data_IF_768042274787
#
_entry.id   IF_768042274787
#
_cell.length_a   1.000
_cell.length_b   1.000
_cell.length_c   1.000
_cell.angle_alpha   90.00
_cell.angle_beta   90.00
_cell.angle_gamma   90.00
#
_symmetry.space_group_name_H-M   'P 1'
#
loop_
_entity.id
_entity.type
_entity.pdbx_description
1 polymer ?
#
# COMPACT_ATOMS: atom_id res chain seq x y z
N UNK A 1 2.94 6.12 5.66
CA UNK A 1 1.99 6.38 4.98
C UNK A 1 3.47 6.84 3.81
N UNK A 2 2.65 6.75 2.71
CA UNK A 2 3.72 7.15 1.65
C UNK A 2 3.47 9.03 0.79
N UNK A 3 2.61 8.90 1.54
CA UNK A 3 2.11 10.46 1.37
C UNK A 3 2.42 11.46 2.34
N UNK A 4 3.18 10.59 3.79
CA UNK A 4 4.11 11.67 4.47
C UNK A 4 5.10 11.90 4.26
N UNK A 5 5.72 11.06 3.34
CA UNK A 5 7.09 11.60 2.62
C UNK A 5 7.20 12.53 1.49
N UNK A 6 6.15 12.35 0.94
CA UNK A 6 6.36 13.05 -0.42
C UNK A 6 7.20 15.06 -0.29
N UNK A 7 7.74 14.82 -0.48
CA UNK A 7 8.11 16.68 -1.02
C UNK A 7 7.79 17.46 -1.69
N UNK A 8 7.74 16.70 -3.13
CA UNK A 8 7.19 17.39 -4.10
C UNK A 8 6.51 16.85 -5.78
N UNK A 9 5.93 17.03 -6.28
CA UNK A 9 5.32 16.87 -7.32
C UNK A 9 4.99 16.99 -8.32
N UNK A 10 5.35 16.67 -9.44
CA UNK A 10 5.03 17.03 -10.99
C UNK A 10 3.81 16.62 -11.34
N UNK A 11 3.13 17.49 -12.56
CA UNK A 11 2.19 16.76 -13.07
C UNK A 11 1.74 17.86 -14.38
N UNK A 12 0.94 16.93 -15.49
CA UNK A 12 0.54 17.60 -16.21
C UNK A 12 -0.93 17.15 -16.01
N UNK A 13 -1.67 18.59 -16.12
CA UNK A 13 -3.33 18.84 -15.59
C UNK A 13 -4.06 18.58 -17.34
N UNK A 14 -5.06 18.87 -17.19
CA UNK A 14 -6.16 18.44 -18.34
C UNK A 14 -6.32 19.25 -19.34
N UNK A 15 -5.46 20.54 -19.39
CA UNK A 15 -5.36 21.33 -20.53
C UNK A 15 -4.05 21.42 -20.82
N UNK A 16 -3.18 20.41 -20.46
CA UNK A 16 -1.85 19.73 -20.88
C UNK A 16 -0.48 20.89 -20.00
N UNK A 17 -0.73 21.57 -19.28
CA UNK A 17 -0.11 21.92 -18.22
C UNK A 17 0.80 21.34 -17.00
N UNK A 18 2.28 21.76 -17.38
CA UNK A 18 3.32 21.34 -16.09
C UNK A 18 2.88 21.82 -15.11
N UNK A 19 2.64 21.40 -13.85
CA UNK A 19 2.55 21.94 -12.39
C UNK A 19 3.25 21.37 -11.49
N UNK A 20 4.24 22.06 -11.16
CA UNK A 20 5.20 21.44 -10.03
C UNK A 20 4.01 22.27 -8.47
N UNK A 21 4.04 21.22 -7.47
CA UNK A 21 3.68 21.42 -6.25
C UNK A 21 4.68 21.31 -4.90
N UNK A 22 4.85 21.68 -4.29
CA UNK A 22 5.97 21.53 -2.64
C UNK A 22 5.12 21.52 -1.62
N UNK A 23 5.20 21.18 -0.59
CA UNK A 23 5.29 20.73 0.82
C UNK A 23 5.65 21.97 1.49
N UNK A 24 6.17 22.86 0.83
CA UNK A 24 6.55 24.30 1.12
C UNK A 24 5.74 25.30 0.42
N UNK A 25 4.71 24.95 -0.30
CA UNK A 25 4.01 25.81 -0.85
C UNK A 25 2.71 26.02 0.20
N UNK A 26 2.14 27.60 0.14
CA UNK A 26 1.25 28.02 0.74
C UNK A 26 -0.16 27.05 1.15
N UNK A 27 -0.44 26.45 2.42
CA UNK A 27 -1.57 25.51 2.75
C UNK A 27 -2.79 26.19 1.69
N UNK A 28 -2.70 27.47 1.80
CA UNK A 28 -4.11 28.14 1.64
C UNK A 28 -4.09 28.36 -0.19
N UNK A 29 -2.94 28.29 -0.94
CA UNK A 29 -2.70 28.29 -2.44
C UNK A 29 -3.16 27.10 -2.68
N UNK A 30 -3.65 27.38 -3.71
CA UNK A 30 -3.76 26.66 -5.06
C UNK A 30 -3.17 25.33 -5.19
N UNK A 31 -2.08 25.75 -5.39
CA UNK A 31 -0.72 24.94 -5.41
C UNK A 31 -0.58 24.09 -3.79
N UNK A 32 -0.82 24.43 -2.95
CA UNK A 32 -0.71 24.12 -1.70
C UNK A 32 -1.72 23.10 -1.39
N UNK A 33 -2.92 23.71 -1.88
CA UNK A 33 -4.26 22.34 -1.80
C UNK A 33 -3.62 21.79 -2.97
N UNK A 34 -3.35 21.62 -3.93
CA UNK A 34 -3.14 20.46 -4.88
C UNK A 34 -2.39 19.34 -4.43
N UNK A 35 -1.40 20.01 -3.56
CA UNK A 35 0.11 19.40 -2.95
C UNK A 35 -0.85 18.51 -1.74
N UNK A 36 -1.14 19.01 -0.87
CA UNK A 36 -1.56 18.14 0.45
C UNK A 36 -3.35 16.90 -0.08
N UNK A 37 -3.63 17.40 -1.57
CA UNK A 37 -4.51 16.27 -2.41
C UNK A 37 -3.59 15.51 -3.12
N UNK A 38 -2.64 15.50 -3.50
CA UNK A 38 -1.78 14.27 -3.99
C UNK A 38 -1.36 13.48 -2.82
N UNK A 39 -1.37 14.25 -1.22
CA UNK A 39 -1.06 13.15 -0.22
C UNK A 39 -2.11 12.34 0.44
N UNK A 40 -3.17 11.69 -0.25
CA UNK A 40 -3.50 10.82 -0.36
C UNK A 40 -5.18 10.82 -0.62
N UNK A 41 -5.38 11.62 -1.80
CA UNK A 41 -6.96 11.29 -2.42
C UNK A 41 -6.56 10.11 -3.54
N UNK A 42 -5.65 9.36 -3.87
CA UNK A 42 -5.91 8.31 -5.02
C UNK A 42 -5.50 8.83 -6.07
N UNK A 43 -4.81 8.20 -7.17
CA UNK A 43 -4.62 8.10 -8.44
C UNK A 43 -5.88 8.33 -9.38
N UNK A 44 -5.77 9.36 -10.64
CA UNK A 44 -6.73 9.50 -11.91
C UNK A 44 -7.77 10.71 -11.00
N UNK A 45 -7.07 11.71 -10.69
CA UNK A 45 -8.35 12.35 -9.80
C UNK A 45 -7.84 14.23 -10.37
N UNK A 46 -6.80 14.03 -10.89
CA UNK A 46 -6.30 15.91 -10.57
C UNK A 46 -5.09 16.13 -11.84
N UNK A 47 -4.47 15.25 -12.32
CA UNK A 47 -3.40 15.32 -13.13
C UNK A 47 -2.51 13.59 -13.65
N UNK A 48 -1.57 13.73 -14.51
CA UNK A 48 -0.95 12.67 -14.72
C UNK A 48 0.57 13.42 -13.99
N UNK A 49 0.62 12.45 -12.53
CA UNK A 49 1.98 12.93 -12.14
C UNK A 49 3.00 12.05 -13.20
N UNK A 50 4.02 13.34 -13.15
CA UNK A 50 5.27 12.68 -14.41
C UNK A 50 6.59 12.59 -13.28
N UNK A 51 6.73 13.28 -12.09
CA UNK A 51 8.10 13.30 -10.57
C UNK A 51 7.39 13.07 -9.83
N UNK A 52 8.19 12.59 -8.68
CA UNK A 52 7.74 12.96 -7.33
C UNK A 52 9.09 13.34 -6.60
N UNK A 53 9.68 13.90 -5.53
CA UNK A 53 10.34 13.86 -4.87
C UNK A 53 10.15 13.56 -3.38
N UNK A 54 10.95 12.25 -2.68
CA UNK A 54 10.00 11.64 -1.57
C UNK A 54 11.63 12.08 -0.22
N UNK A 55 10.94 11.96 0.69
CA UNK A 55 11.92 12.26 1.84
C UNK A 55 12.25 10.38 2.31
N UNK A 56 13.61 10.39 2.09
CA UNK A 56 14.38 9.11 2.81
C UNK A 56 14.39 9.20 3.88
N UNK A 57 14.43 7.35 4.72
CA UNK A 57 14.07 7.55 6.35
C UNK A 57 15.66 6.83 6.34
N UNK A 58 16.39 7.34 7.34
CA UNK A 58 17.31 7.16 7.76
C UNK A 58 17.18 5.62 8.63
N UNK A 59 17.90 4.47 8.28
CA UNK A 59 17.71 3.13 8.91
C UNK A 59 18.43 3.77 10.48
N UNK A 60 18.34 2.67 11.47
CA UNK A 60 19.30 2.64 12.80
C UNK A 60 20.85 2.27 12.96
N UNK A 61 20.22 1.28 11.67
CA UNK A 61 21.96 0.84 11.41
C UNK A 61 22.28 0.30 9.87
N UNK A 62 23.15 -0.58 9.27
CA UNK A 62 23.66 -1.15 8.13
C UNK A 62 23.02 -2.31 7.64
N UNK A 63 22.24 -3.14 8.93
CA UNK A 63 21.42 -3.92 8.94
C UNK A 63 20.12 -4.10 9.60
N UNK A 64 19.00 -4.81 8.85
CA UNK A 64 17.30 -4.92 9.17
C UNK A 64 17.51 -6.25 9.11
N UNK A 65 16.17 -6.28 10.14
CA UNK A 65 15.76 -8.26 10.03
C UNK A 65 14.63 -8.28 9.34
N UNK A 66 14.73 -9.38 8.72
CA UNK A 66 13.82 -9.71 7.17
C UNK A 66 13.32 -11.16 7.27
N UNK A 67 11.92 -11.69 7.38
CA UNK A 67 11.28 -12.83 7.72
C UNK A 67 9.86 -13.11 6.75
N UNK A 68 9.88 -14.59 6.82
CA UNK A 68 8.69 -15.12 6.26
C UNK A 68 8.47 -16.26 6.84
N UNK A 69 7.10 -16.55 7.74
CA UNK A 69 6.74 -17.51 8.23
C UNK A 69 5.38 -17.81 7.71
N UNK A 70 5.26 -19.31 8.10
CA UNK A 70 3.45 -19.75 7.75
C UNK A 70 3.12 -20.59 8.90
N UNK A 71 2.22 -19.67 9.34
CA UNK A 71 1.54 -20.81 10.96
C UNK A 71 0.51 -21.47 10.33
N UNK A 72 0.31 -23.10 10.19
CA UNK A 72 -0.71 -23.35 10.03
C UNK A 72 -1.21 -24.12 11.47
N UNK A 73 -2.25 -23.50 12.06
CA UNK A 73 -2.68 -24.30 13.37
C UNK A 73 -3.67 -25.88 13.41
N UNK A 74 -3.36 -26.47 14.47
CA UNK A 74 -3.76 -27.68 14.28
C UNK A 74 -5.18 -27.58 13.89
N UNK A 75 -6.19 -28.29 13.45
CA UNK A 75 -7.70 -28.01 13.44
C UNK A 75 -8.27 -29.09 14.19
N UNK A 76 -8.07 -28.52 15.55
CA UNK A 76 -8.55 -28.91 16.81
C UNK A 76 -9.06 -27.93 17.85
N UNK A 77 -10.09 -28.34 18.61
CA UNK A 77 -10.67 -26.79 19.05
C UNK A 77 -9.93 -25.95 20.28
N UNK A 78 -8.94 -26.70 20.75
CA UNK A 78 -8.08 -26.24 21.97
C UNK A 78 -7.03 -25.23 21.00
N UNK A 79 -6.31 -26.12 19.90
CA UNK A 79 -5.99 -24.74 19.31
C UNK A 79 -5.61 -23.90 18.50
N UNK A 80 -7.36 -23.95 17.74
CA UNK A 80 -7.69 -22.82 17.61
C UNK A 80 -8.18 -21.48 18.01
N UNK A 81 -8.70 -22.29 19.75
CA UNK A 81 -8.81 -21.28 21.15
C UNK A 81 -7.60 -20.36 21.06
N UNK A 82 -6.40 -21.35 21.29
CA UNK A 82 -5.42 -20.92 21.70
C UNK A 82 -4.95 -19.75 20.33
N UNK A 83 -4.85 -20.11 19.16
CA UNK A 83 -4.61 -19.36 18.18
C UNK A 83 -5.51 -18.36 18.10
N UNK A 84 -6.69 -18.49 18.60
CA UNK A 84 -7.47 -16.69 18.30
C UNK A 84 -7.48 -16.27 19.31
N UNK A 85 -6.80 -16.59 20.56
CA UNK A 85 -6.42 -15.27 21.42
C UNK A 85 -4.80 -15.00 21.36
N UNK A 86 -4.15 -15.72 20.31
CA UNK A 86 -3.16 -15.59 19.77
C UNK A 86 -2.80 -14.35 19.12
N UNK A 87 -3.74 -13.94 18.31
CA UNK A 87 -3.88 -13.58 16.99
C UNK A 87 -4.85 -11.74 17.69
N UNK A 88 -5.70 -11.79 18.82
CA UNK A 88 -5.92 -10.90 19.42
C UNK A 88 -5.02 -10.26 20.00
N UNK A 89 -4.14 -10.85 20.68
CA UNK A 89 -3.00 -10.30 21.24
C UNK A 89 -2.11 -10.20 20.52
N UNK A 90 -1.63 -10.23 19.43
CA UNK A 90 -0.99 -9.88 18.13
C UNK A 90 -1.21 -8.58 17.40
N UNK A 91 -2.62 -8.25 17.56
CA UNK A 91 -3.50 -7.38 16.37
C UNK A 91 -3.11 -6.16 17.92
N UNK A 92 -3.35 -6.22 19.42
CA UNK A 92 -3.42 -5.04 20.38
C UNK A 92 -2.63 -4.99 20.45
N UNK A 93 -1.16 -5.54 20.45
CA UNK A 93 0.20 -5.47 20.77
C UNK A 93 0.95 -3.84 20.32
N UNK A 94 1.36 -3.13 21.18
CA UNK A 94 2.14 -1.69 20.69
C UNK A 94 3.24 -2.24 20.47
N UNK A 95 3.48 -2.16 18.98
CA UNK A 95 5.02 -2.52 18.68
C UNK A 95 5.84 -1.33 18.34
N UNK A 96 6.95 -1.21 18.39
CA UNK A 96 7.83 -0.32 18.08
C UNK A 96 7.78 0.10 16.68
N UNK A 97 8.26 1.20 16.93
CA UNK A 97 8.22 1.85 15.21
C UNK A 97 9.11 1.59 14.21
N UNK A 98 9.83 0.48 14.56
CA UNK A 98 11.11 0.28 14.05
C UNK A 98 10.39 -1.36 13.36
N UNK A 99 9.34 -1.88 13.68
CA UNK A 99 9.14 -3.67 13.44
C UNK A 99 7.75 -3.29 12.78
N UNK A 100 7.48 -3.65 11.75
CA UNK A 100 6.28 -3.92 10.77
C UNK A 100 6.25 -5.61 10.22
N UNK A 101 4.72 -5.73 10.96
CA UNK A 101 4.51 -7.65 11.27
C UNK A 101 3.17 -7.37 10.32
N UNK A 102 3.16 -7.35 8.97
CA UNK A 102 2.25 -8.28 8.44
C UNK A 102 1.33 -9.05 9.32
N UNK A 103 0.38 -9.52 8.18
CA UNK A 103 -0.29 -11.00 8.33
C UNK A 103 -1.68 -11.49 7.41
N UNK A 104 -1.81 -12.42 6.63
CA UNK A 104 -2.39 -13.25 6.09
C UNK A 104 -2.94 -14.11 6.47
N UNK A 105 -4.28 -13.81 6.81
CA UNK A 105 -4.82 -15.80 6.88
C UNK A 105 -5.74 -16.21 5.56
N UNK A 106 -5.08 -17.41 5.17
CA UNK A 106 -5.08 -18.03 3.89
C UNK A 106 -6.14 -19.15 4.28
N UNK A 107 -7.28 -19.06 3.76
CA UNK A 107 -8.34 -20.39 3.81
C UNK A 107 -8.66 -20.94 2.45
N UNK A 108 -7.85 -21.63 2.42
CA UNK A 108 -8.02 -22.27 1.10
C UNK A 108 -8.75 -24.19 0.94
N UNK A 109 -9.91 -24.23 -0.40
CA UNK A 109 -10.81 -24.99 -0.46
C UNK A 109 -10.70 -26.29 -0.59
N UNK A 110 -9.12 -25.79 -0.88
CA UNK A 110 -8.01 -27.38 -1.50
C UNK A 110 -6.78 -28.20 -0.61
N UNK A 111 -7.13 -27.03 1.06
CA UNK A 111 -6.36 -27.64 1.67
C UNK A 111 -7.35 -28.23 3.17
N UNK A 112 -7.18 -29.82 2.62
CA UNK A 112 -7.73 -30.58 4.28
C UNK A 112 -7.09 -31.10 5.37
N UNK A 113 -5.58 -30.54 5.51
CA UNK A 113 -5.00 -30.30 6.41
C UNK A 113 -5.21 -29.69 7.22
N UNK A 114 -5.75 -28.45 7.15
CA UNK A 114 -5.65 -26.92 7.98
C UNK A 114 -6.71 -26.56 7.67
N UNK A 115 -7.62 -25.86 8.59
CA UNK A 115 -8.76 -25.29 8.58
C UNK A 115 -8.58 -23.72 7.72
N UNK A 116 -7.08 -23.33 8.12
CA UNK A 116 -6.53 -21.63 7.89
C UNK A 116 -4.72 -21.70 7.81
N UNK A 117 -4.18 -20.96 7.26
CA UNK A 117 -2.81 -20.87 7.55
C UNK A 117 -2.87 -19.19 8.03
N UNK A 118 -1.58 -18.63 8.54
CA UNK A 118 -1.57 -17.48 8.90
C UNK A 118 0.54 -17.00 8.19
N UNK A 119 0.09 -16.43 7.02
CA UNK A 119 1.90 -16.00 6.63
C UNK A 119 1.99 -14.65 6.96
N UNK A 120 3.29 -14.22 8.11
CA UNK A 120 3.79 -13.68 8.45
C UNK A 120 5.11 -12.65 8.03
N UNK A 121 4.98 -11.57 6.80
CA UNK A 121 6.00 -10.74 6.14
C UNK A 121 6.69 -9.93 7.85
N UNK A 122 7.93 -10.35 7.28
CA UNK A 122 8.38 -9.52 8.99
C UNK A 122 9.71 -8.59 8.73
N UNK A 123 9.48 -7.06 9.08
CA UNK A 123 10.40 -6.59 8.85
C UNK A 123 10.72 -5.60 10.10
N UNK A 124 12.15 -5.48 10.17
CA UNK A 124 12.58 -4.50 11.42
C UNK A 124 14.26 -3.77 11.44
N UNK A 125 13.67 -2.88 11.35
CA UNK A 125 14.74 -1.73 11.26
C UNK A 125 15.62 -1.61 12.36
N UNK A 126 17.29 -2.48 12.87
CA UNK A 126 17.41 -2.66 13.87
C UNK A 126 17.98 -3.90 13.34
N UNK A 127 18.72 -4.42 14.93
CA UNK A 127 19.51 -5.52 14.92
C UNK A 127 18.68 -6.72 15.08
N UNK A 128 18.87 -7.86 15.11
CA UNK A 128 18.32 -9.38 15.52
C UNK A 128 17.83 -8.98 17.04
N UNK A 129 19.02 -8.99 18.09
CA UNK A 129 18.54 -9.10 19.14
C UNK A 129 17.72 -7.88 19.92
N UNK A 130 17.17 -6.53 19.90
CA UNK A 130 16.39 -6.19 19.52
C UNK A 130 15.21 -7.00 19.12
N UNK A 131 14.95 -7.17 17.41
CA UNK A 131 13.85 -7.92 17.18
C UNK A 131 13.44 -8.83 18.18
N UNK A 132 14.65 -9.91 18.38
CA UNK A 132 13.64 -11.33 19.49
C UNK A 132 13.62 -11.06 20.53
N UNK A 133 14.22 -9.56 21.28
CA UNK A 133 13.49 -9.30 22.13
C UNK A 133 12.43 -8.33 22.54
N UNK A 134 11.98 -8.14 21.12
CA UNK A 134 10.11 -7.23 20.87
C UNK A 134 9.52 -8.65 20.73
N UNK A 135 9.68 -9.42 20.11
CA UNK A 135 8.99 -10.98 20.00
C UNK A 135 8.89 -11.56 21.43
N UNK A 136 9.86 -11.67 21.82
CA UNK A 136 9.83 -12.35 23.30
C UNK A 136 8.64 -11.31 24.40
N UNK A 137 8.83 -9.87 24.24
CA UNK A 137 7.62 -9.29 24.84
C UNK A 137 6.28 -9.01 24.43
N UNK A 138 5.97 -9.09 23.43
CA UNK A 138 4.72 -9.04 22.54
C UNK A 138 4.26 -10.62 22.24
N UNK A 139 4.74 -11.47 22.19
CA UNK A 139 4.12 -12.71 21.60
C UNK A 139 4.14 -13.63 22.54
N UNK A 140 3.44 -13.90 23.58
CA UNK A 140 2.93 -14.96 24.60
C UNK A 140 3.03 -16.70 23.90
N UNK A 141 2.75 -16.87 22.90
CA UNK A 141 2.72 -18.33 22.15
C UNK A 141 4.11 -18.60 21.75
N UNK A 142 4.82 -19.45 22.59
CA UNK A 142 6.41 -19.58 22.62
C UNK A 142 6.60 -20.19 21.33
N UNK A 143 5.78 -21.03 20.74
CA UNK A 143 5.94 -21.81 19.31
C UNK A 143 6.07 -20.73 18.51
N UNK A 144 4.67 -19.89 18.19
CA UNK A 144 4.78 -18.94 17.35
C UNK A 144 5.93 -18.10 17.69
N UNK A 145 6.41 -17.21 18.73
CA UNK A 145 7.59 -16.77 18.93
C UNK A 145 8.87 -17.26 18.62
N UNK A 146 9.06 -18.31 18.74
CA UNK A 146 9.87 -19.19 18.51
C UNK A 146 10.33 -19.48 16.96
N UNK A 147 9.23 -19.38 16.13
CA UNK A 147 9.40 -19.20 14.68
C UNK A 147 9.19 -18.32 13.80
N UNK A 148 8.81 -17.30 14.54
CA UNK A 148 8.70 -15.93 14.20
C UNK A 148 10.59 -15.08 14.01
N UNK A 149 11.81 -15.80 15.86
CA UNK A 149 12.89 -15.57 15.70
C UNK A 149 13.45 -16.38 14.69
N UNK A 150 13.17 -17.35 14.66
CA UNK A 150 13.78 -18.87 13.44
C UNK A 150 13.58 -18.58 12.09
N UNK A 151 13.10 -17.74 11.65
CA UNK A 151 12.57 -17.11 10.54
C UNK A 151 12.91 -16.11 10.16
N UNK A 152 13.17 -15.41 10.92
CA UNK A 152 13.73 -13.81 10.58
C UNK A 152 15.29 -13.76 10.59
N UNK A 153 15.97 -13.40 9.96
CA UNK A 153 17.46 -13.33 10.15
C UNK A 153 18.20 -11.71 10.18
N UNK A 154 19.06 -11.32 10.50
CA UNK A 154 19.43 -10.25 10.07
C UNK A 154 20.32 -10.16 8.71
N UNK A 155 20.46 -9.07 7.88
CA UNK A 155 20.91 -9.13 6.22
C UNK A 155 21.49 -7.36 6.46
N UNK A 156 22.56 -7.34 5.77
CA UNK A 156 22.91 -6.29 5.18
C UNK A 156 21.62 -4.74 4.31
N UNK A 157 21.46 -3.97 4.93
CA UNK A 157 20.51 -3.42 4.24
C UNK A 157 20.59 -3.37 3.07
N UNK A 158 21.32 -3.05 1.82
CA UNK A 158 21.72 -3.04 1.24
C UNK A 158 21.06 -4.69 -0.14
N UNK A 159 21.38 -6.01 0.47
CA UNK A 159 20.90 -6.95 0.20
C UNK A 159 19.85 -7.06 0.42
N UNK A 160 19.08 -6.44 1.68
CA UNK A 160 17.95 -6.32 1.44
C UNK A 160 16.59 -5.79 0.36
N UNK A 161 17.49 -4.81 0.61
CA UNK A 161 16.45 -3.66 -0.38
C UNK A 161 16.81 -4.55 -2.23
N UNK A 162 17.56 -5.03 -2.30
CA UNK A 162 18.16 -5.15 -4.15
C UNK A 162 17.86 -6.90 -3.92
N UNK A 163 17.62 -7.48 -3.36
CA UNK A 163 17.36 -9.08 -3.18
C UNK A 163 16.31 -9.90 -2.43
N UNK A 164 16.55 -9.36 -1.13
CA UNK A 164 15.36 -9.96 -0.44
C UNK A 164 13.76 -9.62 -0.51
N UNK A 165 13.85 -8.12 -0.83
CA UNK A 165 12.60 -7.26 -0.90
C UNK A 165 12.28 -7.92 -2.41
N UNK A 166 13.07 -7.36 -2.78
CA UNK A 166 12.45 -7.96 -4.79
C UNK A 166 12.41 -8.83 -4.77
N UNK A 167 12.77 -10.41 -3.74
CA UNK A 167 12.20 -11.87 -4.44
C UNK A 167 10.85 -11.67 -3.68
N UNK A 168 10.66 -11.19 -2.38
CA UNK A 168 9.60 -11.66 -1.69
C UNK A 168 8.36 -10.71 -2.58
N UNK A 169 8.60 -10.09 -3.29
CA UNK A 169 8.16 -9.05 -4.62
C UNK A 169 7.72 -9.97 -5.52
N UNK A 170 8.79 -10.63 -6.17
CA UNK A 170 8.52 -10.69 -7.18
C UNK A 170 7.71 -12.43 -6.91
N UNK A 171 8.02 -13.05 -5.88
CA UNK A 171 7.01 -14.00 -5.67
C UNK A 171 5.71 -14.05 -5.58
N UNK A 172 5.56 -12.68 -5.22
CA UNK A 172 3.92 -12.38 -4.84
C UNK A 172 3.75 -12.11 -6.04
N UNK A 173 4.08 -11.00 -6.81
CA UNK A 173 3.97 -10.44 -8.71
C UNK A 173 3.25 -12.09 -9.28
N UNK A 174 4.50 -12.94 -9.35
CA UNK A 174 4.42 -13.77 -10.21
C UNK A 174 3.61 -14.53 -9.73
N UNK A 175 3.08 -14.99 -8.91
CA UNK A 175 1.98 -15.51 -7.24
C UNK A 175 0.89 -15.14 -8.72
N UNK A 176 0.40 -13.57 -8.19
CA UNK A 176 -0.65 -12.87 -8.52
C UNK A 176 -0.29 -12.78 -10.01
N UNK A 177 0.02 -12.36 -11.21
CA UNK A 177 -0.11 -12.45 -12.52
C UNK A 177 0.11 -14.03 -12.81
N UNK A 178 0.47 -14.85 -12.69
CA UNK A 178 0.59 -16.61 -13.19
C UNK A 178 -0.61 -16.89 -12.34
N UNK A 179 -1.45 -16.47 -11.74
CA UNK A 179 -2.37 -17.07 -11.29
C UNK A 179 -3.68 -16.27 -12.36
N UNK A 180 -3.49 -15.00 -12.50
CA UNK A 180 -4.52 -14.56 -13.20
C UNK A 180 -5.06 -15.26 -14.80
N UNK A 181 -4.07 -16.14 -15.22
CA UNK A 181 -4.31 -16.91 -16.35
C UNK A 181 -5.75 -17.75 -15.34
N UNK A 182 -6.84 -17.74 -15.74
CA UNK A 182 -7.92 -18.52 -15.18
C UNK A 182 -8.42 -18.51 -13.84
N UNK A 183 -8.21 -17.22 -13.11
CA UNK A 183 -8.82 -17.09 -11.79
C UNK A 183 -9.81 -15.86 -11.97
N UNK A 184 -10.94 -15.89 -11.11
CA UNK A 184 -11.60 -14.65 -10.79
C UNK A 184 -11.05 -13.86 -9.19
N UNK A 185 -11.18 -12.56 -9.59
CA UNK A 185 -11.01 -11.93 -7.92
C UNK A 185 -12.07 -10.91 -7.98
N UNK A 186 -12.50 -11.04 -6.80
CA UNK A 186 -13.06 -9.67 -6.32
C UNK A 186 -12.31 -9.29 -4.55
N UNK A 187 -12.89 -8.02 -4.31
CA UNK A 187 -11.99 -7.40 -3.14
C UNK A 187 -13.06 -6.40 -2.32
N UNK A 188 -12.90 -6.32 -1.13
CA UNK A 188 -13.26 -5.41 -0.25
C UNK A 188 -12.12 -4.77 0.90
N UNK A 189 -12.42 -3.84 1.59
CA UNK A 189 -11.46 -3.27 2.60
C UNK A 189 -11.69 -2.38 3.63
N UNK A 190 -11.44 -2.13 4.83
CA UNK A 190 -11.62 -1.54 5.70
C UNK A 190 -10.12 -1.14 6.43
N UNK A 191 -10.41 0.14 7.61
CA UNK A 191 -9.52 0.16 7.98
C UNK A 191 -10.11 0.70 9.31
N UNK A 192 -9.00 -0.30 10.31
CA UNK A 192 -9.01 -0.64 11.53
C UNK A 192 -8.04 0.26 12.40
N UNK A 193 -8.58 0.89 13.69
CA UNK A 193 -8.21 0.95 14.91
C UNK A 193 -7.36 -0.66 15.69
N UNK A 194 -6.77 -0.77 16.66
CA UNK A 194 -6.49 -1.47 17.55
C UNK A 194 -7.44 -1.59 19.10
N UNK A 195 -8.01 -1.00 18.75
CA UNK A 195 -9.13 -1.39 20.33
C UNK A 195 -9.46 -2.74 20.50
N UNK A 196 -9.35 -3.16 21.82
CA UNK A 196 -9.68 -4.83 21.86
C UNK A 196 -10.69 -5.20 21.32
N UNK A 197 -11.99 -4.18 21.73
CA UNK A 197 -13.34 -4.48 21.23
C UNK A 197 -13.25 -4.70 19.88
N UNK A 198 -12.93 -4.04 18.84
CA UNK A 198 -12.81 -4.16 17.82
C UNK A 198 -12.29 -5.02 16.67
N UNK A 199 -11.18 -5.39 17.67
CA UNK A 199 -10.00 -6.44 17.15
C UNK A 199 -10.67 -8.33 17.81
N UNK A 200 -11.24 -8.34 18.81
CA UNK A 200 -11.78 -9.07 19.02
C UNK A 200 -13.15 -9.78 18.11
N UNK A 201 -14.22 -8.76 17.73
CA UNK A 201 -15.29 -9.09 16.95
C UNK A 201 -14.97 -9.23 15.68
N UNK A 202 -14.01 -8.12 15.10
CA UNK A 202 -13.55 -8.51 13.60
C UNK A 202 -12.80 -9.74 13.52
N UNK A 203 -11.83 -10.44 14.19
CA UNK A 203 -11.24 -11.64 14.24
C UNK A 203 -12.10 -12.89 14.24
N UNK A 204 -13.25 -12.36 15.20
CA UNK A 204 -13.85 -13.40 15.12
C UNK A 204 -14.81 -14.19 13.95
N UNK A 205 -15.56 -12.57 13.79
CA UNK A 205 -16.24 -12.12 12.54
C UNK A 205 -15.73 -12.83 10.84
N UNK A 206 -14.12 -13.40 10.91
CA UNK A 206 -13.01 -13.61 9.95
C UNK A 206 -13.15 -15.35 10.12
N UNK A 207 -13.21 -15.44 11.52
CA UNK A 207 -13.12 -16.81 12.19
C UNK A 207 -14.23 -17.35 10.96
N UNK A 208 -15.43 -17.06 11.77
CA UNK A 208 -16.82 -17.46 11.32
C UNK A 208 -16.71 -17.48 9.74
N UNK A 209 -16.39 -16.42 8.66
CA UNK A 209 -16.76 -16.81 7.51
C UNK A 209 -15.92 -17.00 6.81
N UNK A 210 -14.77 -17.49 7.10
CA UNK A 210 -14.21 -18.81 6.72
C UNK A 210 -14.57 -20.13 7.11
N UNK A 211 -14.94 -20.81 7.98
CA UNK A 211 -15.43 -21.68 8.31
C UNK A 211 -16.57 -21.86 7.27
N UNK A 212 -18.05 -20.57 6.81
CA UNK A 212 -18.58 -20.92 6.08
C UNK A 212 -18.16 -20.94 4.64
N UNK A 213 -17.19 -19.99 4.50
CA UNK A 213 -16.58 -20.37 3.10
C UNK A 213 -15.92 -21.74 2.56
N UNK A 214 -15.66 -22.15 3.77
CA UNK A 214 -15.00 -23.74 3.41
C UNK A 214 -16.38 -24.69 3.24
N UNK A 215 -17.92 -24.32 3.92
CA UNK A 215 -19.04 -25.47 3.99
C UNK A 215 -19.80 -24.67 2.92
N UNK A 216 -19.41 -23.80 2.31
CA UNK A 216 -20.45 -23.25 1.29
C UNK A 216 -19.74 -24.29 -0.36
N UNK A 217 -18.90 -23.52 -0.20
CA UNK A 217 -18.22 -24.08 -1.75
C UNK A 217 -17.28 -25.38 -1.52
N UNK A 218 -17.57 -26.29 -0.19
CA UNK A 218 -16.99 -27.49 -0.26
C UNK A 218 -17.14 -28.57 -2.04
N UNK A 219 -15.67 -28.98 -2.56
CA UNK A 219 -14.99 -29.54 -3.55
C UNK A 219 -15.32 -28.58 -4.36
N UNK A 220 -14.99 -27.09 -4.01
CA UNK A 220 -14.38 -26.09 -5.61
C UNK A 220 -12.87 -25.79 -4.83
N UNK A 221 -12.53 -25.38 -5.92
CA UNK A 221 -11.35 -24.67 -6.05
C UNK A 221 -11.38 -23.04 -5.78
N UNK A 222 -10.82 -22.48 -4.65
CA UNK A 222 -11.14 -21.10 -3.92
C UNK A 222 -10.16 -20.54 -2.91
N UNK A 223 -10.00 -19.47 -2.88
CA UNK A 223 -9.31 -18.51 -1.81
C UNK A 223 -9.56 -18.05 -0.92
N UNK A 224 -10.23 -17.57 0.04
CA UNK A 224 -10.35 -16.86 1.10
C UNK A 224 -9.30 -16.08 1.92
N UNK A 225 -8.64 -14.91 0.75
CA UNK A 225 -7.45 -14.68 1.86
C UNK A 225 -7.59 -13.25 2.68
N UNK A 226 -7.41 -13.17 3.87
CA UNK A 226 -8.18 -11.67 4.90
C UNK A 226 -6.66 -10.76 5.16
N UNK A 227 -5.87 -10.10 4.93
CA UNK A 227 -4.98 -9.48 4.95
C UNK A 227 -4.61 -8.28 5.96
N UNK A 228 -3.95 -8.38 7.05
CA UNK A 228 -3.78 -7.38 7.71
C UNK A 228 -2.35 -6.52 7.35
N UNK A 229 -2.33 -5.50 6.68
CA UNK A 229 -1.36 -4.70 6.51
C UNK A 229 -1.24 -3.59 7.80
N UNK A 230 0.24 -3.71 8.62
CA UNK A 230 0.22 -3.10 9.37
C UNK A 230 0.42 -1.52 9.13
N UNK A 231 -0.29 -0.45 9.36
CA UNK A 231 -0.03 0.64 9.62
C UNK A 231 0.36 1.49 11.13
N UNK A 232 0.19 2.56 11.27
CA UNK A 232 0.12 3.54 12.22
C UNK A 232 1.22 4.15 12.54
N UNK A 233 1.73 3.97 13.85
CA UNK A 233 3.37 4.82 14.34
C UNK A 233 3.51 5.78 14.17
N UNK A 234 4.47 6.02 13.07
CA UNK A 234 4.82 7.37 12.41
C UNK A 234 3.30 7.88 11.82
N UNK A 235 2.68 7.24 11.33
CA UNK A 235 1.36 7.58 10.49
C UNK A 235 0.29 8.38 11.14
N UNK A 236 0.09 8.16 12.50
CA UNK A 236 -0.44 8.59 13.23
C UNK A 236 -0.32 9.44 14.44
N UNK A 237 1.04 9.51 15.05
CA UNK A 237 1.55 10.61 15.34
C UNK A 237 1.77 12.16 15.07
N UNK A 238 0.68 12.90 16.13
CA UNK A 238 0.87 14.47 15.96
C UNK A 238 0.26 14.66 14.66
N UNK A 239 -0.77 13.74 13.95
CA UNK A 239 -1.77 13.90 13.00
C UNK A 239 -2.81 13.83 13.11
N UNK A 240 -3.79 14.39 12.62
CA UNK A 240 -5.34 14.50 12.43
C UNK A 240 -6.22 14.01 11.27
N UNK A 241 -7.09 14.04 10.75
CA UNK A 241 -8.02 13.51 9.41
C UNK A 241 -7.46 14.63 8.70
N UNK A 242 -7.18 15.82 8.87
CA UNK A 242 -6.99 16.99 8.16
C UNK A 242 -5.33 17.30 6.97
N UNK A 243 -4.65 16.49 7.92
CA UNK A 243 -2.98 16.52 7.94
C UNK A 243 -2.75 16.06 6.73
N UNK A 244 -3.64 15.87 5.77
CA UNK A 244 -3.34 15.49 4.65
C UNK A 244 -4.84 15.01 3.89
N UNK A 245 -4.91 14.73 2.48
CA UNK A 245 -5.99 14.27 2.26
C UNK A 245 -6.40 12.38 2.58
N UNK A 246 -5.34 11.94 3.04
CA UNK A 246 -6.07 10.66 3.39
C UNK A 246 -6.22 11.06 4.84
N UNK A 247 -7.51 10.64 5.29
CA UNK A 247 -7.97 11.40 6.79
C UNK A 247 -7.98 10.02 7.98
N UNK A 248 -7.94 8.47 7.71
CA UNK A 248 -8.02 7.98 9.13
C UNK A 248 -6.24 7.64 9.54
N UNK A 249 -6.42 9.03 10.21
CA UNK A 249 -4.84 8.73 10.79
C UNK A 249 -5.17 7.82 12.31
N UNK A 250 -6.38 7.53 12.33
CA UNK A 250 -5.74 6.59 13.53
C UNK A 250 -5.90 5.20 13.46
N UNK A 251 -5.83 4.87 11.74
CA UNK A 251 -5.70 3.82 11.28
C UNK A 251 -4.23 2.81 11.97
N UNK A 252 -4.60 1.32 11.98
CA UNK A 252 -3.65 0.80 12.54
C UNK A 252 -3.62 -0.47 11.97
N UNK A 253 -4.72 -0.69 10.80
CA UNK A 253 -4.74 -1.88 10.25
C UNK A 253 -5.37 -1.57 8.68
N UNK A 254 -4.31 -1.69 7.85
CA UNK A 254 -5.22 -1.55 6.64
C UNK A 254 -5.92 -3.28 6.25
N UNK A 255 -7.20 -3.33 6.11
CA UNK A 255 -7.36 -4.96 6.60
C UNK A 255 -8.28 -4.75 5.07
N UNK A 256 -7.77 -6.07 4.03
CA UNK A 256 -8.34 -6.68 2.85
C UNK A 256 -8.34 -7.82 2.92
N UNK A 257 -9.67 -7.90 2.10
CA UNK A 257 -10.19 -9.11 1.90
C UNK A 257 -10.40 -9.66 0.27
N UNK A 258 -9.62 -11.02 0.25
CA UNK A 258 -9.90 -11.19 -1.94
C UNK A 258 -10.70 -12.53 -1.31
N UNK A 259 -11.65 -12.54 -2.43
CA UNK A 259 -11.72 -13.70 -2.76
C UNK A 259 -11.06 -14.54 -4.62
N UNK A 260 -10.59 -15.54 -4.27
CA UNK A 260 -10.33 -15.92 -5.57
C UNK A 260 -10.92 -17.26 -5.68
N UNK A 261 -11.23 -17.58 -7.05
CA UNK A 261 -11.56 -19.02 -7.73
C UNK A 261 -11.60 -19.18 -9.22
N UNK A 262 -11.93 -20.28 -9.93
CA UNK A 262 -11.72 -20.79 -11.23
C UNK A 262 -12.72 -20.59 -11.38
N UNK A 263 -13.97 -21.34 -11.35
CA UNK A 263 -14.84 -21.62 -11.64
C UNK A 263 -16.20 -19.95 -12.34
N UNK A 264 -15.94 -20.23 -13.03
CA UNK A 264 -17.36 -18.69 -13.85
C UNK A 264 -18.86 -19.24 -13.22
N UNK A 265 -19.03 -20.31 -13.09
CA UNK A 265 -20.56 -20.05 -12.60
C UNK A 265 -20.41 -19.51 -11.20
N UNK A 266 -19.92 -19.80 -10.17
CA UNK A 266 -19.22 -19.32 -8.67
C UNK A 266 -19.85 -17.88 -8.61
N UNK A 267 -19.26 -17.04 -9.79
CA UNK A 267 -19.53 -15.44 -9.91
C UNK A 267 -20.40 -15.05 -8.73
N UNK A 268 -21.56 -15.19 -9.10
CA UNK A 268 -22.74 -14.84 -8.14
C UNK A 268 -22.69 -15.30 -6.87
N UNK A 269 -22.73 -16.27 -6.61
CA UNK A 269 -22.11 -16.67 -5.30
C UNK A 269 -20.99 -16.30 -4.27
N UNK A 270 -20.02 -16.09 -5.12
CA UNK A 270 -18.74 -15.08 -4.33
C UNK A 270 -19.39 -13.96 -4.69
N UNK A 271 -19.59 -13.12 -5.23
CA UNK A 271 -19.92 -11.47 -4.96
C UNK A 271 -21.40 -11.10 -3.81
N UNK A 272 -22.43 -12.02 -3.90
CA UNK A 272 -23.20 -12.20 -2.47
C UNK A 272 -22.50 -12.95 -1.21
N UNK A 273 -21.67 -13.56 -1.23
CA UNK A 273 -20.82 -14.06 -0.22
C UNK A 273 -19.61 -12.47 0.28
N UNK A 274 -19.21 -11.75 -0.38
CA UNK A 274 -18.58 -10.95 0.22
C UNK A 274 -18.79 -9.71 0.18
N UNK A 275 -20.40 -9.40 -0.34
CA UNK A 275 -21.14 -8.50 -0.11
C UNK A 275 -21.68 -8.70 1.42
N UNK A 276 -21.73 -9.65 2.02
CA UNK A 276 -22.56 -9.83 3.08
C UNK A 276 -21.58 -9.91 3.75
N UNK A 277 -20.30 -10.82 3.93
CA UNK A 277 -18.72 -10.15 4.76
C UNK A 277 -18.82 -8.45 4.63
N UNK A 278 -18.75 -7.94 3.51
CA UNK A 278 -18.23 -6.35 3.88
C UNK A 278 -18.67 -5.83 4.57
N UNK A 279 -20.63 -6.29 4.32
CA UNK A 279 -22.05 -5.33 5.64
C UNK A 279 -21.09 -5.64 6.66
N UNK A 280 -20.70 -6.96 7.31
CA UNK A 280 -20.79 -7.63 8.78
C UNK A 280 -19.15 -6.30 9.23
N UNK A 281 -18.00 -6.67 8.18
CA UNK A 281 -16.55 -5.94 8.34
C UNK A 281 -16.76 -4.54 8.46
N UNK A 282 -17.40 -3.70 7.47
CA UNK A 282 -17.56 -2.49 8.02
C UNK A 282 -18.02 -1.68 9.16
N UNK A 283 -18.87 -2.30 10.37
CA UNK A 283 -18.87 -2.42 11.59
C UNK A 283 -18.27 -2.27 12.22
N UNK A 284 -17.07 -2.57 11.96
CA UNK A 284 -15.54 -2.59 13.01
C UNK A 284 -14.56 -1.47 12.03
N UNK A 285 -14.95 -0.90 10.47
CA UNK A 285 -14.25 0.35 10.18
C UNK A 285 -14.40 1.52 11.11
N UNK A 286 -13.26 2.35 11.26
CA UNK A 286 -13.34 3.78 11.74
C UNK A 286 -14.64 4.67 11.08
N UNK A 287 -15.47 4.75 12.30
CA UNK A 287 -16.38 5.44 11.91
C UNK A 287 -17.46 4.69 10.94
N UNK A 288 -17.33 3.13 11.12
CA UNK A 288 -18.07 2.60 10.23
C UNK A 288 -17.70 2.67 8.60
N UNK A 289 -17.25 3.39 8.18
CA UNK A 289 -17.09 3.36 7.02
C UNK A 289 -15.80 3.35 6.16
N UNK A 290 -14.58 3.40 7.22
CA UNK A 290 -13.10 3.91 6.90
C UNK A 290 -13.14 2.76 6.18
N UNK A 291 -12.28 3.17 4.54
CA UNK A 291 -11.32 2.48 3.64
C UNK A 291 -10.47 2.80 2.94
N UNK A 292 -9.45 2.30 2.25
CA UNK A 292 -8.58 2.72 1.81
C UNK A 292 -8.24 2.72 0.11
N UNK A 293 -8.47 3.92 -0.44
CA UNK A 293 -8.42 3.64 -2.03
C UNK A 293 -7.72 3.08 -2.70
N UNK A 294 -6.38 3.18 -2.30
CA UNK A 294 -5.85 1.98 -2.71
C UNK A 294 -6.61 0.75 -2.73
N UNK A 295 -7.10 0.10 -2.32
CA UNK A 295 -7.84 -0.89 -2.28
C UNK A 295 -9.36 -0.58 -3.08
N UNK A 296 -9.54 -0.24 -4.05
CA UNK A 296 -11.16 0.32 -4.70
C UNK A 296 -12.10 -1.13 -4.26
N UNK A 297 -13.08 -1.26 -3.82
CA UNK A 297 -13.65 -1.83 -3.68
C UNK A 297 -15.26 -1.44 -4.56
N UNK A 298 -15.86 -2.70 -5.89
CA UNK A 298 -16.47 -2.23 -6.95
C UNK A 298 -17.85 -2.53 -6.35
N UNK A 299 -17.75 -2.73 -5.07
CA UNK A 299 -19.23 -3.45 -4.46
C UNK A 299 -19.53 -1.77 -3.25
N UNK A 300 -18.54 -0.84 -3.65
CA UNK A 300 -18.79 0.76 -2.94
C UNK A 300 -18.95 1.42 -3.24
N UNK A 301 -20.78 1.57 -3.91
CA UNK A 301 -20.87 2.37 -5.19
C UNK A 301 -21.30 3.75 -4.14
N UNK A 302 -21.90 3.09 -3.05
CA UNK A 302 -22.26 4.57 -2.65
C UNK A 302 -21.68 4.96 -1.14
N UNK A 303 -21.68 6.47 -0.73
CA UNK A 303 -20.63 6.44 0.57
C UNK A 303 -19.30 6.30 0.30
N UNK A 304 -18.89 6.11 -0.99
CA UNK A 304 -17.37 5.51 -1.05
C UNK A 304 -16.27 7.14 -1.25
N UNK A 305 -16.79 8.02 -1.47
CA UNK A 305 -15.83 9.14 -0.43
C UNK A 305 -15.90 9.69 0.88
N UNK A 306 -16.76 9.48 0.98
CA UNK A 306 -16.89 9.38 2.72
C UNK A 306 -15.91 8.02 3.70
N UNK A 307 -16.19 6.82 2.78
CA UNK A 307 -15.25 6.11 2.67
C UNK A 307 -13.81 6.15 3.09
N UNK A 308 -13.38 6.82 1.70
CA UNK A 308 -12.19 6.67 1.46
C UNK A 308 -11.52 8.49 1.90
N UNK A 309 -12.21 9.54 1.73
CA UNK A 309 -11.86 11.16 2.49
C UNK A 309 -12.40 11.38 3.58
N UNK A 310 -13.48 10.95 4.24
CA UNK A 310 -13.73 11.07 5.35
C UNK A 310 -13.79 13.02 5.45
N UNK A 311 -13.75 12.85 6.21
CA UNK A 311 -14.25 14.66 6.77
C UNK A 311 -13.60 15.66 5.06
N UNK A 312 -12.62 15.17 4.98
CA UNK A 312 -12.21 15.70 3.28
C UNK A 312 -12.78 15.80 2.03
N UNK A 313 -13.73 15.02 1.93
CA UNK A 313 -14.62 15.14 0.85
C UNK A 313 -14.67 16.77 0.46
N UNK A 314 -15.54 17.02 1.00
CA UNK A 314 -16.06 18.59 0.05
C UNK A 314 -14.44 19.56 -0.29
N UNK A 315 -13.50 19.65 0.19
CA UNK A 315 -12.18 19.87 0.01
C UNK A 315 -11.46 19.40 -1.24
N UNK A 316 -11.74 18.44 -1.02
CA UNK A 316 -11.19 17.76 -2.83
C UNK A 316 -11.82 17.77 -3.67
N UNK A 317 -13.39 18.17 -3.27
CA UNK A 317 -14.46 18.57 -4.29
C UNK A 317 -14.09 20.34 -4.98
N UNK A 318 -13.48 20.54 -3.90
CA UNK A 318 -13.43 22.00 -4.26
C UNK A 318 -12.00 22.30 -4.81
N UNK A 319 -11.32 21.50 -4.49
CA UNK A 319 -9.54 21.32 -5.91
C UNK A 319 -10.06 20.62 -7.22
N UNK A 320 -11.18 19.46 -7.27
CA UNK A 320 -11.06 18.82 -8.00
C UNK A 320 -11.53 19.61 -9.29
N UNK A 321 -12.68 20.73 -8.58
CA UNK A 321 -13.75 22.10 -9.44
C UNK A 321 -12.61 23.00 -10.32
N UNK A 322 -11.38 23.30 -9.09
CA UNK A 322 -10.39 24.30 -9.62
C UNK A 322 -9.21 23.26 -10.62
N UNK A 323 -8.87 22.42 -10.19
CA UNK A 323 -7.75 21.57 -11.28
C UNK A 323 -8.27 21.10 -12.49
N UNK A 324 -9.38 20.41 -12.51
CA UNK A 324 -9.98 19.60 -13.28
C UNK A 324 -11.62 19.59 -13.80
N UNK A 325 -12.50 20.87 -13.60
CA UNK A 325 -13.46 21.83 -14.05
C UNK A 325 -14.32 20.86 -15.23
N UNK A 326 -14.01 20.45 -15.73
CA UNK A 326 -14.38 19.63 -17.23
C UNK A 326 -14.65 18.06 -16.68
N UNK A 327 -14.22 17.52 -15.82
CA UNK A 327 -13.80 16.12 -14.72
C UNK A 327 -13.30 15.05 -15.81
N UNK A 328 -12.36 15.31 -16.98
CA UNK A 328 -11.54 15.04 -17.84
C UNK A 328 -10.94 13.49 -17.04
N UNK A 329 -10.32 13.61 -15.59
CA UNK A 329 -10.07 12.19 -14.74
C UNK A 329 -11.15 12.26 -14.03
N UNK A 330 -11.51 10.85 -14.62
CA UNK A 330 -12.74 10.93 -14.26
C UNK A 330 -12.85 8.78 -14.17
N UNK A 331 -13.47 8.56 -12.69
CA UNK A 331 -13.90 7.05 -12.95
C UNK A 331 -14.45 6.94 -11.93
N UNK A 332 -15.09 5.66 -11.39
CA UNK A 332 -16.22 5.12 -11.05
C UNK A 332 -16.46 5.56 -9.54
N UNK A 333 -15.08 6.00 -8.24
CA UNK A 333 -14.49 6.05 -7.37
C UNK A 333 -13.66 7.09 -7.32
N UNK A 334 -13.46 8.21 -8.22
CA UNK A 334 -12.81 9.02 -7.58
C UNK A 334 -13.27 10.31 -7.63
N UNK A 335 -12.58 11.46 -6.86
CA UNK A 335 -13.23 12.66 -6.41
C UNK A 335 -14.39 13.50 -7.28
N UNK A 336 -15.05 13.35 -6.83
CA UNK A 336 -16.51 14.02 -8.06
C UNK A 336 -16.37 15.65 -7.94
N UNK A 337 -16.66 16.18 -8.68
CA UNK A 337 -17.29 17.71 -8.86
C UNK A 337 -18.08 17.98 -7.56
N UNK A 338 -17.84 19.22 -7.29
CA UNK A 338 -19.16 19.82 -5.76
C UNK A 338 -20.67 19.39 -6.73
N UNK A 339 -21.65 19.15 -5.89
CA UNK A 339 -22.64 19.73 -6.59
C UNK A 339 -23.05 21.05 -6.76
N UNK A 340 -23.16 21.17 -8.38
CA UNK A 340 -23.57 22.40 -8.85
C UNK A 340 -25.06 22.92 -8.05
N UNK A 341 -24.93 24.11 -7.46
CA UNK A 341 -26.02 25.23 -7.53
C UNK A 341 -26.12 25.87 -8.81
N UNK A 342 -27.25 24.99 -9.05
CA UNK A 342 -27.68 25.84 -10.49
C UNK A 342 -27.88 26.57 -11.33
N UNK A 343 -26.53 27.73 -11.25
CA UNK A 343 -26.51 28.95 -12.01
C UNK A 343 -24.56 29.57 -12.36
N UNK A 344 -24.32 28.20 -13.41
CA UNK A 344 -23.06 28.55 -14.88
C UNK A 344 -23.13 27.54 -15.49
N UNK A 345 -23.22 28.23 -16.94
CA UNK A 345 -23.07 27.75 -17.92
C UNK A 345 -22.06 27.02 -18.31
N UNK A 346 -22.04 25.59 -19.21
CA UNK A 346 -20.59 25.15 -19.57
C UNK A 346 -19.75 26.31 -20.44
N UNK A 347 -18.54 26.28 -20.01
CA UNK A 347 -17.21 27.10 -20.39
C UNK A 347 -17.03 26.14 -21.98
N UNK A 348 -17.30 26.48 -23.06
CA UNK A 348 -16.95 25.92 -24.88
C UNK A 348 -15.35 25.96 -24.68
N UNK A 349 -14.92 24.93 -24.28
CA UNK A 349 -13.48 24.56 -25.17
C UNK A 349 -13.46 24.57 -26.48
N UNK A 350 -12.60 25.75 -27.06
CA UNK A 350 -11.87 25.97 -28.18
C UNK A 350 -10.96 24.38 -28.06
N UNK A 351 -11.83 23.25 -29.53
CA UNK A 351 -11.32 22.24 -30.19
C UNK A 351 -9.49 22.59 -29.84
N UNK A 352 -8.88 21.24 -29.20
CA UNK A 352 -7.38 21.29 -29.73
C UNK A 352 -6.99 21.00 -31.14
N UNK A 353 -6.05 21.73 -32.00
CA UNK A 353 -5.95 22.04 -33.62
C UNK A 353 -5.35 20.72 -33.22
N UNK A 354 -5.83 20.07 -34.46
CA UNK A 354 -6.01 18.32 -34.58
C UNK A 354 -4.31 18.05 -35.45
N UNK A 355 -3.63 17.58 -34.75
CA UNK A 355 -2.21 17.01 -35.19
C UNK A 355 -2.72 16.21 -36.20
N UNK A 356 -2.14 16.79 -37.61
CA UNK A 356 -2.05 15.50 -38.71
C UNK A 356 -1.04 14.42 -38.40
N UNK A 357 -1.70 13.54 -39.22
CA UNK A 357 -0.68 12.04 -38.99
C UNK A 357 0.94 12.37 -39.57
N UNK A 358 1.61 12.75 -38.70
CA UNK A 358 2.94 12.28 -38.99
C UNK A 358 3.22 11.01 -38.34
N UNK A 359 4.74 10.81 -39.21
CA UNK A 359 5.12 9.43 -39.08
C UNK A 359 5.02 8.42 -37.39
N UNK A 360 5.18 7.28 -37.72
CA UNK A 360 5.03 6.64 -36.16
C UNK A 360 6.83 6.59 -35.68
N UNK A 361 7.09 7.51 -34.91
CA UNK A 361 8.37 7.23 -34.27
C UNK A 361 8.43 6.74 -32.89
N UNK A 362 8.80 5.68 -32.50
CA UNK A 362 8.63 4.79 -31.22
C UNK A 362 9.15 5.91 -30.03
N UNK A 363 8.63 6.95 -29.80
CA UNK A 363 8.51 7.82 -28.14
C UNK A 363 8.66 6.62 -27.19
N UNK A 364 10.02 6.10 -26.71
CA UNK A 364 9.94 5.32 -25.28
C UNK A 364 10.19 6.46 -24.27
N UNK A 365 9.14 6.99 -23.55
CA UNK A 365 9.09 8.05 -21.99
C UNK A 365 9.80 6.83 -21.04
N UNK A 366 11.11 7.79 -21.05
CA UNK A 366 11.98 7.30 -20.06
C UNK A 366 11.70 8.00 -18.97
N UNK A 367 11.00 7.00 -17.97
CA UNK A 367 11.02 7.14 -16.23
C UNK A 367 12.07 7.69 -15.71
N UNK A 368 12.53 9.04 -14.86
CA UNK A 368 13.48 9.09 -14.64
C UNK A 368 13.44 9.91 -12.95
N UNK A 369 13.33 8.50 -11.93
CA UNK A 369 13.70 9.15 -10.70
C UNK A 369 14.70 9.65 -10.13
N UNK A 370 15.02 10.77 -10.18
CA UNK A 370 15.99 11.25 -9.43
C UNK A 370 16.21 11.07 -7.70
N UNK A 371 17.35 10.56 -7.52
CA UNK A 371 17.25 10.48 -5.84
C UNK A 371 18.63 11.76 -5.95
N UNK A 372 18.37 12.45 -5.45
CA UNK A 372 19.50 13.45 -4.80
C UNK A 372 20.00 13.82 -3.44
N UNK A 373 21.40 13.53 -3.62
CA UNK A 373 22.02 13.78 -2.22
C UNK A 373 22.30 15.36 -2.08
N UNK A 374 22.14 15.91 -0.83
CA UNK A 374 22.74 16.94 -0.88
C UNK A 374 24.05 16.88 -0.39
N UNK A 375 25.44 17.36 -1.26
CA UNK A 375 26.56 17.85 -1.64
C UNK A 375 26.60 18.35 0.10
N UNK A 376 27.60 18.30 1.21
CA UNK A 376 28.04 19.36 2.11
C UNK A 376 28.88 20.41 1.28
N UNK A 377 28.35 21.64 1.59
CA UNK A 377 29.81 22.92 1.10
C UNK A 377 30.48 22.78 1.74
N UNK A 378 31.53 23.42 1.53
CA UNK A 378 32.95 23.62 1.16
C UNK A 378 33.71 24.78 2.18
N UNK A 379 33.64 24.29 3.09
CA UNK A 379 35.23 25.69 3.66
C UNK A 379 36.27 25.49 4.01
N UNK A 380 37.41 26.45 2.91
CA UNK A 380 38.78 26.93 3.61
C UNK A 380 38.94 27.07 4.72
N UNK A 381 40.14 26.77 5.46
CA UNK A 381 41.20 26.64 5.04
C UNK A 381 42.03 25.91 6.58
N UNK A 382 43.18 25.27 6.13
CA UNK A 382 44.98 25.69 6.42
C UNK A 382 45.48 24.46 6.35
N UNK A 383 46.87 24.63 6.09
CA UNK A 383 48.17 23.26 5.56
C UNK A 383 48.53 22.46 6.85
N UNK A 384 48.67 21.27 6.54
CA UNK A 384 50.07 20.97 6.73
C UNK A 384 50.39 19.39 5.85
N UNK A 385 51.69 19.07 6.04
CA UNK A 385 51.89 17.83 4.86
C UNK A 385 52.44 16.64 5.70
N UNK A 386 52.15 15.35 5.15
CA UNK A 386 52.87 14.08 4.96
C UNK A 386 52.65 13.02 4.35
N UNK A 387 53.41 12.05 3.88
CA UNK A 387 53.33 11.42 2.58
C UNK A 387 52.55 10.19 2.64
N UNK A 388 51.99 9.67 1.26
CA UNK A 388 52.23 8.74 0.24
C UNK A 388 52.15 7.37 1.55
N UNK A 389 50.84 6.94 1.19
CA UNK A 389 51.03 5.24 0.38
C UNK A 389 49.60 5.03 -0.60
N UNK A 390 50.31 5.11 -2.20
CA UNK A 390 48.91 4.70 -3.03
C UNK A 390 48.45 3.41 -3.11
N UNK A 391 47.50 3.15 -2.97
CA UNK A 391 46.89 2.26 -3.48
C UNK A 391 45.33 2.26 -4.60
N UNK A 392 46.14 2.72 -5.85
CA UNK A 392 45.00 3.18 -6.92
C UNK A 392 43.86 1.35 -6.62
N UNK A 393 42.79 2.31 -6.44
CA UNK A 393 41.68 1.56 -6.57
C UNK A 393 40.55 2.17 -8.24
N UNK A 394 41.15 1.82 -8.81
CA UNK A 394 40.88 2.69 -10.30
C UNK A 394 38.86 1.85 -10.12
N UNK A 395 38.44 2.76 -10.01
CA UNK A 395 37.02 2.10 -10.52
C UNK A 395 36.67 2.54 -11.83
N UNK A 396 36.42 2.51 -12.54
CA UNK A 396 36.08 2.48 -13.67
C UNK A 396 34.64 2.99 -13.95
N UNK A 397 34.34 4.18 -14.22
CA UNK A 397 33.13 4.82 -15.23
C UNK A 397 32.26 3.86 -15.49
N UNK A 398 31.31 3.11 -14.36
CA UNK A 398 30.41 2.04 -14.34
C UNK A 398 29.15 2.85 -14.84
N UNK A 399 28.93 3.37 -15.99
CA UNK A 399 27.66 3.21 -16.57
C UNK A 399 27.00 2.48 -16.00
N UNK A 400 26.09 2.78 -15.63
CA UNK A 400 24.38 2.20 -15.28
C UNK A 400 23.93 1.63 -16.77
N UNK A 401 24.49 0.73 -17.26
CA UNK A 401 23.86 0.06 -18.19
C UNK A 401 22.67 -0.75 -17.66
N UNK A 402 21.71 -0.17 -18.10
CA UNK A 402 20.26 -1.15 -18.00
C UNK A 402 20.47 -1.75 -18.60
N UNK A 403 20.88 -3.43 -18.24
CA UNK A 403 20.53 -4.55 -18.98
C UNK A 403 18.73 -4.90 -19.37
N UNK A 404 18.62 -4.37 -20.32
CA UNK A 404 17.41 -4.71 -20.83
C UNK A 404 17.42 -6.12 -21.47
N UNK A 405 17.34 -6.84 -20.33
CA UNK A 405 16.67 -8.05 -20.48
C UNK A 405 15.52 -7.80 -21.84
N UNK A 406 15.57 -7.84 -22.77
CA UNK A 406 14.76 -8.17 -23.67
C UNK A 406 13.06 -9.00 -23.47
N UNK A 407 12.54 -8.62 -22.65
CA UNK A 407 11.11 -8.63 -22.28
C UNK A 407 10.29 -8.85 -23.97
N UNK A 408 10.20 -9.40 -24.78
CA UNK A 408 9.31 -9.47 -25.71
C UNK A 408 7.79 -10.13 -25.09
N UNK A 409 7.53 -8.67 -24.07
CA UNK A 409 5.69 -8.83 -24.31
C UNK A 409 5.46 -6.82 -24.50
N UNK A 410 4.91 -6.97 -25.82
CA UNK A 410 4.45 -5.68 -25.99
C UNK A 410 3.01 -5.56 -24.92
N UNK A 411 2.95 -4.65 -24.01
CA UNK A 411 1.35 -4.86 -23.10
C UNK A 411 1.54 -3.71 -22.46
N UNK A 412 1.35 -2.20 -22.76
CA UNK A 412 1.78 -1.09 -21.85
C UNK A 412 0.81 -1.31 -20.44
N UNK A 413 1.11 -1.23 -19.63
CA UNK A 413 0.19 -1.41 -18.26
C UNK A 413 0.83 0.15 -17.55
N UNK A 414 -0.06 0.72 -17.23
CA UNK A 414 -0.31 2.02 -16.18
C UNK A 414 0.69 1.19 -14.86
N UNK A 415 1.61 1.35 -14.75
CA UNK A 415 2.24 1.25 -12.82
C UNK A 415 1.39 1.89 -12.50
N UNK A 416 0.36 1.52 -11.39
CA UNK A 416 -0.10 2.57 -10.21
C UNK A 416 1.02 2.35 -9.15
N UNK A 417 0.88 3.47 -8.30
CA UNK A 417 2.14 3.72 -7.40
C UNK A 417 1.20 3.08 -5.73
N UNK A 418 1.12 2.05 -6.20
CA UNK A 418 0.45 0.93 -5.55
C UNK A 418 1.85 0.54 -4.83
N UNK A 419 2.19 0.10 -5.89
CA UNK A 419 3.01 -0.94 -6.15
C UNK A 419 4.91 -0.23 -5.57
N UNK A 420 5.04 -0.05 -4.66
CA UNK A 420 5.88 0.69 -3.62
C UNK A 420 5.82 0.66 -2.05
N UNK A 421 5.00 0.07 -1.47
CA UNK A 421 4.77 0.11 -0.39
C UNK A 421 5.03 1.32 0.68
N UNK A 422 5.21 2.21 0.21
CA UNK A 422 5.22 3.39 1.39
C UNK A 422 4.06 3.93 1.69
#
# INVERSE_FOLDING_TARGET
>A
MGCDTLLEATLVTADGNKVAVTSKDDQKSDNGKLFWALCGAGGGNFGVVVEMKMKLQKLEGREVVAGLYVWAPKPDADAMKNFMSTMVDFYTAKWPTQTTIDSSWLCALDDAKSELKVRFPIYHNGDKAKFDATIDKHIKNRELAKQLKLRSAAEPSTRFLLETLVSQWSFENKSTLSSATGKFRIYTSVALDNNKTTIVGVTNLIRKEMAVFRDRFTGEDGLMQVTWIHAGGRANRGKNSTTTAFPWRTCVYHTYVMLEWKEKWLNADMEGFLKRMRTELRKFAIESRASFINFPDRGLKKGYEEAYFGVNTEALREIKEKWDPDNFFKWSQGVKLPKKSNNKPPRIMRAAPRIAPGEEGDAVATFSVFVVDRAVDEGKSEEEEEEQEKDEYIVDDMVLGAAAVRNKYEGGGVLSLLDLGF
#
